data_IF_423084544950
#
_entry.id   IF_423084544950
#
_cell.length_a   1.000
_cell.length_b   1.000
_cell.length_c   1.000
_cell.angle_alpha   90.00
_cell.angle_beta   90.00
_cell.angle_gamma   90.00
#
_symmetry.space_group_name_H-M   'P 1'
#
loop_
_entity.id
_entity.type
_entity.pdbx_description
1 polymer ?
#
# COMPACT_ATOMS: atom_id res chain seq x y z
N UNK A 1 -14.87 23.58 -28.22
CA UNK A 1 -15.49 25.40 -28.10
C UNK A 1 -14.86 25.51 -26.78
N UNK A 2 -14.25 27.17 -26.64
CA UNK A 2 -13.51 27.35 -25.93
C UNK A 2 -14.25 27.83 -24.86
N UNK A 3 -14.47 27.11 -23.78
CA UNK A 3 -15.33 27.39 -22.37
C UNK A 3 -15.58 28.47 -22.06
N UNK A 4 -14.43 29.47 -22.08
CA UNK A 4 -14.71 30.95 -21.68
C UNK A 4 -15.58 31.99 -23.20
N UNK A 5 -15.99 31.27 -23.95
CA UNK A 5 -16.44 31.98 -25.00
C UNK A 5 -18.31 31.57 -25.18
N UNK A 6 -18.68 30.78 -24.62
CA UNK A 6 -19.99 30.07 -24.74
C UNK A 6 -21.02 31.20 -24.94
N UNK A 7 -21.20 32.29 -23.93
CA UNK A 7 -22.32 33.44 -24.35
C UNK A 7 -21.55 34.20 -25.35
N UNK A 8 -20.41 34.41 -25.48
CA UNK A 8 -20.49 35.38 -26.98
C UNK A 8 -20.88 34.38 -28.05
N UNK A 9 -20.34 33.06 -27.95
CA UNK A 9 -20.87 32.06 -29.66
C UNK A 9 -22.39 32.49 -29.45
N UNK A 10 -23.22 32.25 -28.26
CA UNK A 10 -24.77 32.19 -28.31
C UNK A 10 -25.48 33.48 -28.72
N UNK A 11 -24.74 34.62 -29.85
CA UNK A 11 -24.97 35.54 -30.19
C UNK A 11 -24.85 35.78 -31.54
N UNK A 12 -25.85 36.23 -32.15
CA UNK A 12 -26.42 36.39 -33.93
C UNK A 12 -25.32 36.73 -34.17
N UNK A 13 -24.54 36.48 -35.49
CA UNK A 13 -23.19 36.30 -35.84
C UNK A 13 -23.00 38.01 -36.35
N UNK A 14 -24.14 38.62 -36.65
CA UNK A 14 -24.31 40.49 -36.74
C UNK A 14 -23.93 40.96 -35.80
N UNK A 15 -24.00 40.97 -34.54
CA UNK A 15 -23.50 41.29 -33.10
C UNK A 15 -21.65 41.36 -33.27
N UNK A 16 -21.68 39.96 -33.23
CA UNK A 16 -20.01 39.26 -33.28
C UNK A 16 -19.26 40.02 -34.22
N UNK A 17 -19.61 40.30 -35.50
CA UNK A 17 -18.92 41.10 -36.33
C UNK A 17 -18.93 42.20 -36.37
N UNK A 18 -20.00 43.13 -35.79
CA UNK A 18 -19.74 44.84 -35.43
C UNK A 18 -19.17 44.64 -34.27
N UNK A 19 -18.97 43.86 -33.29
CA UNK A 19 -18.06 43.66 -32.34
C UNK A 19 -16.57 43.67 -32.17
N UNK A 20 -16.24 43.05 -33.73
CA UNK A 20 -14.79 43.15 -34.07
C UNK A 20 -14.46 44.04 -34.40
N UNK A 21 -15.26 44.71 -34.97
CA UNK A 21 -14.83 46.18 -35.71
C UNK A 21 -15.00 47.39 -34.99
N UNK A 22 -15.46 47.30 -33.57
CA UNK A 22 -15.21 48.39 -32.45
C UNK A 22 -14.50 47.98 -31.55
N UNK A 23 -13.46 46.95 -31.91
CA UNK A 23 -12.46 46.42 -30.42
C UNK A 23 -13.18 45.60 -29.81
N UNK A 24 -13.32 44.31 -29.96
CA UNK A 24 -14.30 43.60 -29.04
C UNK A 24 -14.71 43.89 -27.35
N UNK A 25 -15.22 45.22 -27.52
CA UNK A 25 -15.75 45.25 -26.36
C UNK A 25 -16.43 44.50 -25.69
N UNK A 26 -17.55 43.76 -26.39
CA UNK A 26 -18.84 43.58 -25.89
C UNK A 26 -18.17 41.70 -25.32
N UNK A 27 -17.51 41.27 -25.85
CA UNK A 27 -16.94 39.52 -26.40
C UNK A 27 -15.76 40.21 -24.69
N UNK A 28 -15.09 41.24 -24.47
CA UNK A 28 -14.41 41.28 -22.90
C UNK A 28 -15.71 41.40 -22.12
N UNK A 29 -16.50 41.86 -22.08
CA UNK A 29 -17.67 42.13 -20.94
C UNK A 29 -18.28 40.91 -21.42
N UNK A 30 -18.47 40.05 -22.08
CA UNK A 30 -19.67 38.99 -22.00
C UNK A 30 -18.69 37.53 -21.83
N UNK A 31 -17.10 37.72 -21.21
CA UNK A 31 -16.18 37.16 -20.60
C UNK A 31 -16.15 37.61 -19.19
N UNK A 32 -16.09 38.52 -18.93
CA UNK A 32 -16.24 38.53 -17.07
C UNK A 32 -17.36 38.05 -16.54
N UNK A 33 -18.49 38.26 -17.40
CA UNK A 33 -20.24 38.26 -17.18
C UNK A 33 -20.53 36.51 -17.16
N UNK A 34 -19.22 35.64 -18.38
CA UNK A 34 -19.48 34.04 -18.50
C UNK A 34 -19.01 33.47 -16.93
N UNK A 35 -17.43 34.23 -16.45
CA UNK A 35 -16.66 33.66 -15.35
C UNK A 35 -17.45 33.66 -14.23
N UNK A 36 -18.19 34.84 -13.88
CA UNK A 36 -19.32 34.63 -12.57
C UNK A 36 -20.62 33.68 -12.84
N UNK A 37 -20.91 33.43 -14.36
CA UNK A 37 -21.97 32.35 -14.81
C UNK A 37 -21.58 31.11 -14.48
N UNK A 38 -20.30 31.10 -14.86
CA UNK A 38 -19.57 29.08 -14.50
C UNK A 38 -19.84 29.42 -13.24
N UNK A 39 -19.24 30.23 -12.55
CA UNK A 39 -18.76 30.16 -10.69
C UNK A 39 -20.29 30.02 -10.24
N UNK A 40 -21.28 30.82 -10.73
CA UNK A 40 -22.67 30.12 -10.33
C UNK A 40 -22.96 28.52 -10.23
N UNK A 41 -22.76 28.31 -11.45
CA UNK A 41 -23.13 26.88 -12.30
C UNK A 41 -22.48 26.17 -11.82
N UNK A 42 -21.26 26.51 -11.26
CA UNK A 42 -20.08 25.45 -10.38
C UNK A 42 -20.68 24.82 -9.05
N UNK A 43 -21.31 26.43 -8.21
CA UNK A 43 -21.90 26.38 -7.19
C UNK A 43 -22.86 25.44 -6.85
N UNK A 44 -24.49 25.35 -7.89
CA UNK A 44 -25.57 24.92 -8.48
C UNK A 44 -24.92 23.70 -8.25
N UNK A 45 -24.20 23.41 -8.91
CA UNK A 45 -23.41 21.83 -9.09
C UNK A 45 -23.92 21.02 -8.00
N UNK A 46 -22.62 21.86 -7.22
CA UNK A 46 -21.83 21.40 -5.53
C UNK A 46 -23.14 21.28 -4.83
N UNK A 47 -23.99 22.19 -5.07
CA UNK A 47 -25.74 21.62 -3.86
C UNK A 47 -26.35 20.35 -4.27
N UNK A 48 -26.24 20.23 -5.66
CA UNK A 48 -26.65 19.10 -5.88
C UNK A 48 -25.74 17.93 -5.73
N UNK A 49 -24.50 18.04 -5.80
CA UNK A 49 -23.42 17.21 -5.09
C UNK A 49 -23.57 16.96 -3.42
N UNK A 50 -23.94 17.90 -2.86
CA UNK A 50 -24.08 17.59 -1.66
C UNK A 50 -25.32 17.33 -0.98
N UNK A 51 -26.15 16.47 -2.05
CA UNK A 51 -27.25 15.69 -1.42
C UNK A 51 -26.89 14.26 -1.64
N UNK A 52 -25.79 13.86 -1.80
CA UNK A 52 -25.31 12.65 -1.55
C UNK A 52 -24.13 12.92 -0.91
N UNK A 53 -23.71 11.44 0.47
CA UNK A 53 -23.37 11.21 1.02
C UNK A 53 -21.98 10.78 0.28
N UNK A 54 -21.38 10.73 -0.42
CA UNK A 54 -20.29 10.61 -1.74
C UNK A 54 -20.05 11.46 -2.24
N UNK A 55 -20.41 12.02 -2.23
CA UNK A 55 -20.27 13.74 -3.33
C UNK A 55 -20.30 14.72 -2.37
N UNK A 56 -21.40 15.13 -1.19
CA UNK A 56 -21.27 16.32 -1.09
C UNK A 56 -19.60 16.33 -0.25
N UNK A 57 -19.63 17.89 0.21
CA UNK A 57 -18.61 18.63 0.89
C UNK A 57 -18.83 18.08 2.33
N UNK A 58 -17.33 18.27 2.81
CA UNK A 58 -17.06 18.08 4.16
C UNK A 58 -18.42 18.43 4.93
N UNK A 59 -18.11 19.65 5.14
CA UNK A 59 -19.28 20.72 5.91
C UNK A 59 -20.64 19.90 5.81
N UNK A 60 -20.84 19.21 4.67
CA UNK A 60 -22.68 19.08 4.60
C UNK A 60 -22.61 17.18 5.35
N UNK A 61 -21.70 16.84 5.91
CA UNK A 61 -21.55 15.25 6.09
C UNK A 61 -22.55 15.16 7.56
N UNK A 62 -22.39 16.25 8.42
CA UNK A 62 -23.08 16.22 9.91
C UNK A 62 -24.29 16.54 9.61
N UNK A 63 -24.63 17.39 8.62
CA UNK A 63 -25.88 17.24 8.70
C UNK A 63 -26.67 16.31 7.95
N UNK A 64 -26.68 15.45 7.63
CA UNK A 64 -26.77 14.12 6.78
C UNK A 64 -27.00 13.39 8.12
N UNK A 65 -25.42 13.41 8.52
CA UNK A 65 -25.58 12.23 9.94
C UNK A 65 -27.01 12.53 10.95
N UNK A 66 -27.04 14.06 11.35
CA UNK A 66 -28.24 14.31 11.74
C UNK A 66 -29.46 13.62 11.38
N UNK A 67 -29.70 13.50 10.24
CA UNK A 67 -31.09 12.93 9.50
C UNK A 67 -30.74 11.58 9.43
N UNK A 68 -30.12 11.05 10.25
CA UNK A 68 -29.49 9.43 10.55
C UNK A 68 -29.75 9.32 11.86
N UNK A 69 -29.59 10.59 12.95
CA UNK A 69 -29.47 10.06 14.18
C UNK A 69 -27.97 10.03 14.40
N UNK A 70 -27.11 10.43 14.11
CA UNK A 70 -25.98 9.95 13.54
C UNK A 70 -25.17 11.27 14.68
N UNK A 71 -24.05 11.18 15.85
CA UNK A 71 -23.63 12.36 16.22
C UNK A 71 -22.10 12.41 15.54
N UNK A 72 -21.33 13.51 15.20
CA UNK A 72 -19.99 13.24 15.07
C UNK A 72 -19.63 13.05 16.12
N UNK A 73 -18.26 12.20 15.53
CA UNK A 73 -17.35 11.72 16.19
C UNK A 73 -16.55 12.92 15.88
N UNK A 74 -15.56 12.97 17.32
CA UNK A 74 -14.78 14.42 16.83
C UNK A 74 -13.11 13.52 15.94
N UNK A 75 -12.78 14.08 14.40
CA UNK A 75 -11.83 13.27 14.34
C UNK A 75 -10.52 13.39 14.75
N UNK A 76 -10.08 12.95 15.03
CA UNK A 76 -8.67 12.17 16.03
C UNK A 76 -7.32 13.04 15.22
N UNK A 77 -7.85 13.35 13.59
CA UNK A 77 -6.77 13.44 12.97
C UNK A 77 -7.53 14.08 11.42
N UNK A 78 -6.33 14.36 10.77
CA UNK A 78 -6.75 14.76 8.97
C UNK A 78 -7.24 13.36 8.09
N UNK A 79 -6.50 12.22 9.28
CA UNK A 79 -6.77 11.23 8.35
C UNK A 79 -7.41 9.55 9.06
N UNK A 80 -7.81 10.21 10.21
CA UNK A 80 -8.23 9.00 11.36
C UNK A 80 -9.83 9.25 10.62
N UNK A 81 -10.41 8.45 10.24
CA UNK A 81 -11.84 7.61 9.74
C UNK A 81 -12.26 9.12 9.02
N UNK A 82 -12.49 8.99 7.95
CA UNK A 82 -13.56 10.11 7.28
C UNK A 82 -15.40 9.56 7.95
N UNK A 83 -15.32 10.81 8.63
CA UNK A 83 -16.86 11.34 9.34
C UNK A 83 -17.64 10.58 7.95
N UNK A 84 -17.40 11.00 6.61
CA UNK A 84 -18.22 10.62 5.34
C UNK A 84 -18.68 8.76 5.40
N UNK A 85 -17.40 7.99 5.42
CA UNK A 85 -17.65 6.55 5.73
C UNK A 85 -18.58 5.86 6.78
N UNK A 86 -18.20 7.01 8.09
CA UNK A 86 -19.02 6.47 9.30
C UNK A 86 -20.28 6.54 8.92
N UNK A 87 -20.80 8.03 8.35
CA UNK A 87 -22.26 8.40 8.23
C UNK A 87 -22.99 7.65 7.13
N UNK A 88 -22.16 7.22 6.38
CA UNK A 88 -22.50 6.23 5.12
C UNK A 88 -23.08 5.10 5.23
N UNK A 89 -22.08 4.45 6.28
CA UNK A 89 -22.10 2.66 6.29
C UNK A 89 -22.90 2.77 7.54
N UNK A 90 -23.97 3.87 8.44
CA UNK A 90 -24.67 4.04 9.63
C UNK A 90 -25.53 2.89 9.30
N UNK A 91 -26.93 2.93 8.32
CA UNK A 91 -27.57 1.96 8.02
C UNK A 91 -27.10 1.02 8.13
N UNK A 92 -26.22 0.21 7.27
CA UNK A 92 -25.86 -1.15 7.55
C UNK A 92 -25.27 -1.48 8.56
N UNK A 93 -24.46 -0.69 9.63
CA UNK A 93 -24.10 -1.02 10.90
C UNK A 93 -25.47 -1.47 11.74
N UNK A 94 -26.30 -0.81 11.55
CA UNK A 94 -27.50 -0.64 11.99
C UNK A 94 -28.49 -1.82 11.54
N UNK A 95 -28.59 -2.04 10.65
CA UNK A 95 -28.90 -3.65 9.86
C UNK A 95 -28.11 -4.69 10.60
N UNK A 96 -27.18 -5.14 10.57
CA UNK A 96 -26.13 -6.32 10.87
C UNK A 96 -25.80 -5.87 12.63
N UNK A 97 -26.58 -5.37 13.55
CA UNK A 97 -26.26 -4.82 14.79
C UNK A 97 -26.31 -6.49 15.64
N UNK A 98 -25.35 -6.58 16.45
CA UNK A 98 -25.31 -8.08 17.24
C UNK A 98 -24.21 -8.87 16.67
N UNK A 99 -23.50 -8.31 15.35
CA UNK A 99 -22.56 -9.63 14.49
C UNK A 99 -20.97 -8.50 14.73
N UNK A 100 -20.05 -9.73 14.91
CA UNK A 100 -18.89 -9.81 15.15
C UNK A 100 -18.05 -8.42 14.05
N UNK A 101 -18.45 -9.12 13.02
CA UNK A 101 -17.70 -7.86 11.79
C UNK A 101 -18.29 -6.55 11.88
N UNK A 102 -19.27 -6.42 12.15
CA UNK A 102 -19.80 -5.02 12.20
C UNK A 102 -19.44 -4.19 13.05
N UNK A 103 -18.22 -4.51 14.48
CA UNK A 103 -17.29 -4.46 15.19
C UNK A 103 -15.87 -3.75 14.49
N UNK A 104 -15.61 -4.81 13.37
CA UNK A 104 -14.36 -4.25 12.83
C UNK A 104 -14.45 -3.24 11.96
N UNK A 105 -15.92 -3.16 11.15
CA UNK A 105 -15.86 -2.04 9.84
C UNK A 105 -16.04 -0.64 10.99
N UNK A 106 -17.19 -0.48 11.82
CA UNK A 106 -17.25 0.64 12.28
C UNK A 106 -15.80 0.88 13.55
N UNK A 107 -14.78 -0.07 13.64
CA UNK A 107 -13.81 0.42 14.01
C UNK A 107 -12.56 1.01 12.90
N UNK A 108 -12.46 0.48 11.79
CA UNK A 108 -12.36 0.56 10.39
C UNK A 108 -12.36 2.07 9.85
N UNK A 109 -13.85 2.38 10.17
CA UNK A 109 -14.47 3.88 9.73
C UNK A 109 -14.46 4.56 10.16
N UNK A 110 -14.21 4.56 11.61
CA UNK A 110 -13.43 5.81 12.81
C UNK A 110 -12.56 5.97 12.97
N UNK A 111 -11.72 4.92 12.61
CA UNK A 111 -10.16 5.08 13.44
C UNK A 111 -9.30 5.25 11.95
N UNK A 112 -9.81 4.40 10.46
CA UNK A 112 -8.60 4.31 9.91
C UNK A 112 -7.80 3.05 9.64
N UNK A 113 -8.21 2.39 11.09
CA UNK A 113 -6.89 1.14 11.08
C UNK A 113 -8.10 -0.34 10.69
N UNK A 114 -7.48 -0.90 10.52
CA UNK A 114 -7.68 -2.59 10.14
C UNK A 114 -8.19 -2.99 11.81
N UNK A 115 -9.05 -4.02 11.65
CA UNK A 115 -9.25 -4.57 13.13
C UNK A 115 -9.84 -5.94 13.43
N UNK A 116 -9.66 -6.28 14.18
CA UNK A 116 -10.42 -8.14 14.35
C UNK A 116 -11.01 -8.05 15.72
N UNK A 117 -12.13 -8.41 15.43
CA UNK A 117 -13.36 -8.79 16.74
C UNK A 117 -13.36 -10.33 16.91
N UNK A 118 -12.82 -10.54 18.62
CA UNK A 118 -12.64 -11.41 19.24
C UNK A 118 -13.82 -11.81 19.64
N UNK A 119 -14.80 -12.71 19.52
CA UNK A 119 -15.90 -13.24 20.84
C UNK A 119 -15.42 -14.09 21.35
N UNK A 120 -14.41 -13.58 22.95
CA UNK A 120 -13.67 -14.43 23.34
C UNK A 120 -14.57 -15.92 24.01
N UNK A 121 -16.40 -15.87 24.14
CA UNK A 121 -16.97 -16.92 24.45
C UNK A 121 -16.84 -18.17 23.63
N UNK A 122 -16.41 -18.18 22.56
CA UNK A 122 -16.12 -18.89 21.48
C UNK A 122 -15.14 -19.95 22.07
N UNK A 123 -13.63 -19.12 22.25
CA UNK A 123 -12.61 -19.71 22.67
C UNK A 123 -12.87 -20.03 24.00
N UNK A 124 -13.93 -20.48 24.93
CA UNK A 124 -14.00 -21.02 26.46
C UNK A 124 -14.39 -22.91 25.91
N UNK A 125 -13.16 -23.25 26.72
CA UNK A 125 -13.83 -24.34 27.28
C UNK A 125 -15.30 -25.23 27.44
N UNK A 126 -15.46 -25.97 26.41
CA UNK A 126 -16.99 -26.16 27.25
C UNK A 126 -16.90 -27.25 27.01
N UNK A 127 -17.85 -28.26 28.07
CA UNK A 127 -18.52 -29.69 27.87
C UNK A 127 -19.51 -29.60 26.56
N UNK A 128 -19.10 -30.59 26.22
CA UNK A 128 -19.89 -30.85 24.85
C UNK A 128 -22.03 -30.83 25.30
N UNK A 129 -22.69 -30.45 24.65
CA UNK A 129 -23.91 -30.24 25.31
C UNK A 129 -24.96 -30.38 23.91
N UNK A 130 -25.78 -31.74 23.63
CA UNK A 130 -26.10 -32.27 22.41
C UNK A 130 -27.00 -31.56 21.57
N UNK A 131 -27.86 -30.63 22.45
CA UNK A 131 -28.75 -29.22 21.77
C UNK A 131 -27.82 -28.17 20.95
N UNK A 132 -26.86 -28.46 21.35
CA UNK A 132 -25.38 -27.20 20.81
C UNK A 132 -24.06 -27.53 20.58
N UNK A 133 -23.68 -28.92 19.68
CA UNK A 133 -22.39 -29.15 19.62
C UNK A 133 -21.95 -28.32 19.30
N UNK A 134 -20.29 -28.22 19.65
CA UNK A 134 -19.34 -27.23 18.87
C UNK A 134 -18.15 -28.04 18.88
N UNK A 135 -18.34 -28.68 17.62
CA UNK A 135 -17.42 -29.83 17.43
C UNK A 135 -15.88 -29.19 17.21
N UNK A 136 -15.75 -27.99 16.64
CA UNK A 136 -14.22 -27.30 16.47
C UNK A 136 -13.77 -26.95 17.58
N UNK A 137 -14.73 -26.72 19.49
CA UNK A 137 -13.88 -26.39 20.63
C UNK A 137 -13.56 -27.09 21.00
N UNK A 138 -12.00 -27.72 21.38
CA UNK A 138 -11.28 -28.51 21.71
C UNK A 138 -9.90 -28.17 22.06
N UNK A 139 -9.96 -28.47 23.73
CA UNK A 139 -9.29 -27.89 24.58
C UNK A 139 -7.41 -28.40 24.26
N UNK A 140 -7.83 -29.40 23.85
CA UNK A 140 -6.04 -29.88 22.90
C UNK A 140 -5.59 -29.54 21.68
N UNK A 141 -4.88 -28.29 21.48
CA UNK A 141 -4.36 -28.01 20.58
C UNK A 141 -3.75 -28.86 19.90
N UNK A 142 -3.38 -29.45 18.50
CA UNK A 142 -2.40 -30.01 17.93
C UNK A 142 -1.10 -29.77 17.79
N UNK A 143 -0.16 -30.37 18.40
CA UNK A 143 1.33 -30.06 18.32
C UNK A 143 1.89 -29.82 17.18
N UNK A 144 1.28 -30.42 15.98
CA UNK A 144 1.54 -30.96 14.63
C UNK A 144 1.24 -29.49 14.03
N UNK A 145 -0.18 -28.89 14.46
CA UNK A 145 -0.37 -27.41 13.84
C UNK A 145 0.32 -26.17 13.98
N UNK A 146 2.13 -26.04 13.81
CA UNK A 146 3.00 -25.22 14.22
C UNK A 146 2.48 -23.54 13.97
N UNK A 147 1.55 -23.50 12.98
CA UNK A 147 0.75 -22.59 12.17
C UNK A 147 -0.22 -21.83 13.43
N UNK A 148 -0.82 -22.76 13.67
CA UNK A 148 -1.89 -22.66 15.03
C UNK A 148 -1.60 -22.16 16.38
N UNK A 149 -0.35 -22.83 16.07
CA UNK A 149 0.32 -22.51 17.67
C UNK A 149 1.08 -21.31 18.09
N UNK A 150 1.67 -20.86 16.49
CA UNK A 150 2.65 -19.58 16.62
C UNK A 150 1.10 -18.50 16.91
N UNK A 151 0.07 -18.44 16.60
CA UNK A 151 -0.83 -17.48 16.89
C UNK A 151 -1.86 -17.56 18.52
N UNK A 152 -1.11 -18.61 19.21
CA UNK A 152 -1.42 -18.31 20.58
C UNK A 152 -1.51 -16.81 21.09
N UNK A 153 -2.43 -16.89 21.71
CA UNK A 153 -2.29 -15.37 22.68
C UNK A 153 -2.91 -14.21 22.16
N UNK A 154 -2.50 -14.24 20.70
CA UNK A 154 -2.78 -13.17 19.57
C UNK A 154 -4.91 -13.23 18.90
N UNK A 155 -4.53 -12.23 18.43
CA UNK A 155 -6.00 -12.26 17.70
C UNK A 155 -7.08 -12.82 16.71
N UNK A 156 -6.02 -13.84 16.46
CA UNK A 156 -6.25 -15.29 15.55
C UNK A 156 -6.26 -16.61 16.07
N UNK A 157 -6.29 -16.31 17.90
CA UNK A 157 -5.51 -17.58 18.35
C UNK A 157 -6.69 -18.60 18.25
N UNK A 158 -7.18 -19.94 17.87
CA UNK A 158 -8.12 -20.97 17.79
C UNK A 158 -8.45 -21.32 19.44
N UNK A 159 -7.04 -21.81 20.05
CA UNK A 159 -6.99 -22.64 21.46
C UNK A 159 -7.89 -22.02 22.50
N UNK A 160 -8.35 -23.46 22.87
CA UNK A 160 -9.46 -22.79 24.28
C UNK A 160 -8.96 -22.76 25.33
N UNK A 161 -9.76 -21.74 25.75
CA UNK A 161 -9.05 -21.47 27.60
C UNK A 161 -10.51 -21.55 28.66
N UNK A 162 -9.77 -21.99 29.79
CA UNK A 162 -10.58 -22.14 30.97
C UNK A 162 -11.16 -20.55 31.31
N UNK A 163 -12.64 -20.37 31.50
CA UNK A 163 -12.95 -18.97 32.18
C UNK A 163 -12.12 -18.49 33.00
N UNK A 164 -12.11 -17.06 32.53
CA UNK A 164 -11.44 -16.01 33.60
C UNK A 164 -12.51 -15.12 34.19
N UNK A 165 -12.74 -15.34 35.07
CA UNK A 165 -13.66 -14.56 36.09
C UNK A 165 -12.77 -12.83 36.62
N UNK A 166 -11.69 -12.91 36.53
CA UNK A 166 -10.82 -11.44 36.86
C UNK A 166 -11.70 -9.93 35.93
N UNK A 167 -11.62 -8.99 36.78
CA UNK A 167 -12.46 -8.04 35.36
C UNK A 167 -11.41 -8.03 34.12
N UNK A 168 -11.80 -7.73 33.36
CA UNK A 168 -11.79 -7.29 31.70
C UNK A 168 -10.76 -5.82 32.03
N UNK A 169 -11.66 -4.81 32.43
CA UNK A 169 -11.15 -3.43 32.93
C UNK A 169 -9.76 -2.99 33.48
N UNK A 170 -9.36 -4.40 34.15
CA UNK A 170 -7.98 -4.14 34.62
C UNK A 170 -7.06 -4.63 34.11
N UNK A 171 -7.19 -5.01 33.01
CA UNK A 171 -6.18 -6.55 31.72
C UNK A 171 -6.54 -8.07 32.31
N UNK A 172 -7.29 -8.17 33.73
CA UNK A 172 -6.78 -9.47 33.87
C UNK A 172 -7.79 -10.63 33.44
N UNK A 173 -8.87 -10.40 33.14
CA UNK A 173 -10.00 -11.39 32.33
C UNK A 173 -10.19 -10.86 31.24
N UNK A 174 -9.96 -12.24 30.15
CA UNK A 174 -9.86 -11.63 29.13
C UNK A 174 -10.93 -13.04 28.47
N UNK A 175 -10.90 -14.15 28.83
CA UNK A 175 -11.15 -14.93 28.27
C UNK A 175 -12.83 -15.06 28.90
N UNK A 176 -14.06 -14.78 28.80
CA UNK A 176 -15.18 -14.76 29.76
C UNK A 176 -16.49 -14.86 28.44
N UNK A 177 -17.73 -15.05 28.77
CA UNK A 177 -18.76 -14.95 27.45
C UNK A 177 -19.65 -13.91 27.37
N UNK A 178 -19.51 -12.73 28.42
CA UNK A 178 -19.39 -11.61 28.17
C UNK A 178 -18.20 -10.43 26.97
N UNK A 179 -17.17 -11.04 27.09
CA UNK A 179 -16.22 -10.31 26.49
C UNK A 179 -16.00 -10.66 25.25
N UNK A 180 -15.74 -9.19 24.44
CA UNK A 180 -15.31 -8.99 22.95
C UNK A 180 -14.29 -8.58 22.67
N UNK A 181 -13.12 -9.26 22.85
CA UNK A 181 -11.81 -7.97 22.31
C UNK A 181 -11.79 -7.34 20.39
N UNK A 182 -11.61 -6.44 20.76
CA UNK A 182 -10.90 -5.32 19.31
C UNK A 182 -9.42 -5.31 19.30
N UNK A 183 -8.99 -5.89 18.22
CA UNK A 183 -7.21 -5.58 18.28
C UNK A 183 -7.38 -4.47 16.97
N UNK A 184 -6.71 -3.79 17.35
CA UNK A 184 -6.44 -2.39 16.09
C UNK A 184 -5.03 -2.71 16.24
N UNK A 185 -4.91 -2.40 14.77
CA UNK A 185 -3.33 -2.86 13.82
C UNK A 185 -3.38 -1.37 13.45
N UNK A 186 -2.44 -0.69 14.74
CA UNK A 186 -1.78 0.87 14.32
C UNK A 186 -0.95 1.13 13.21
N UNK A 187 -0.29 0.06 12.63
CA UNK A 187 1.05 -0.05 11.80
C UNK A 187 0.24 0.39 10.47
N UNK A 188 1.11 0.81 9.40
CA UNK A 188 0.25 0.59 8.07
C UNK A 188 1.57 -0.21 7.25
N UNK A 189 0.89 -0.93 6.00
CA UNK A 189 1.75 -1.73 5.05
C UNK A 189 2.30 -0.37 4.14
N UNK A 190 3.21 -0.29 3.94
CA UNK A 190 3.97 0.72 2.83
C UNK A 190 4.78 -0.43 1.88
N UNK A 191 4.60 -0.30 0.35
CA UNK A 191 4.63 -1.65 -0.28
C UNK A 191 5.82 -0.54 -1.42
N UNK A 192 7.33 -1.10 -1.34
CA UNK A 192 7.82 -0.80 -2.36
C UNK A 192 8.48 -1.63 -3.34
N UNK A 193 8.63 -1.10 -4.62
CA UNK A 193 8.52 -1.93 -5.66
C UNK A 193 10.29 -1.93 -5.90
N UNK A 194 10.75 -3.11 -6.06
CA UNK A 194 12.41 -3.63 -6.96
C UNK A 194 13.37 -2.50 -6.04
N UNK A 195 13.47 -2.41 -5.00
CA UNK A 195 14.26 -2.11 -4.41
C UNK A 195 15.36 -2.51 -4.35
N UNK A 196 16.88 -2.07 -4.29
CA UNK A 196 17.97 -2.73 -4.08
C UNK A 196 18.61 -3.49 -2.68
N UNK A 197 18.31 -4.65 -2.78
CA UNK A 197 18.71 -5.31 -1.30
C UNK A 197 20.24 -4.80 -1.64
N UNK A 198 20.48 -4.71 0.11
CA UNK A 198 21.92 -4.31 0.95
C UNK A 198 22.78 -5.77 0.59
N UNK A 199 23.39 -6.05 0.25
CA UNK A 199 24.40 -6.91 0.54
C UNK A 199 25.65 -6.87 1.46
N UNK A 200 25.33 -8.16 2.47
CA UNK A 200 26.41 -7.57 3.99
C UNK A 200 27.70 -8.74 3.71
N UNK A 201 28.71 -8.22 3.42
CA UNK A 201 29.75 -9.52 2.74
C UNK A 201 29.76 -10.39 3.22
N UNK A 202 30.18 -11.64 2.42
CA UNK A 202 30.26 -12.70 2.84
C UNK A 202 29.14 -13.79 3.61
N UNK A 203 27.95 -13.01 3.34
CA UNK A 203 26.79 -13.94 4.27
C UNK A 203 25.54 -14.24 3.64
N UNK A 204 25.43 -12.73 2.75
CA UNK A 204 23.79 -12.77 1.85
C UNK A 204 23.41 -11.11 1.82
N UNK A 205 21.92 -11.32 1.74
CA UNK A 205 21.31 -9.57 1.13
C UNK A 205 20.13 -9.21 2.39
N UNK A 206 19.88 -7.92 2.81
CA UNK A 206 18.85 -7.65 3.66
C UNK A 206 17.33 -7.00 2.75
N UNK A 207 16.38 -7.12 2.71
CA UNK A 207 15.94 -6.50 2.10
C UNK A 207 15.54 -4.75 2.15
N UNK A 208 16.23 -4.11 3.16
CA UNK A 208 16.21 -2.76 3.31
C UNK A 208 17.65 -2.32 3.01
N UNK A 209 17.88 -1.49 2.25
CA UNK A 209 19.08 -0.76 1.34
C UNK A 209 19.83 -0.32 2.36
N UNK A 210 19.42 -0.45 3.56
CA UNK A 210 20.77 0.39 4.75
C UNK A 210 20.98 -1.01 5.32
N UNK A 211 21.50 -1.87 5.00
CA UNK A 211 21.46 -3.07 5.70
C UNK A 211 20.81 -3.41 7.55
N UNK A 212 19.65 -3.01 7.76
CA UNK A 212 19.23 -3.61 8.66
C UNK A 212 18.19 -4.36 8.69
N UNK A 213 17.93 -5.17 9.78
CA UNK A 213 16.96 -5.96 10.09
C UNK A 213 15.73 -5.49 9.98
N UNK A 214 14.88 -5.63 9.13
CA UNK A 214 13.46 -5.32 8.77
C UNK A 214 12.13 -6.47 8.63
N UNK A 215 11.10 -6.72 9.51
CA UNK A 215 10.06 -7.20 9.26
C UNK A 215 9.54 -7.29 8.24
N UNK A 216 9.06 -8.11 7.21
CA UNK A 216 8.05 -8.29 5.94
C UNK A 216 6.58 -7.49 6.80
N UNK A 217 6.41 -7.18 5.76
CA UNK A 217 4.93 -6.92 5.98
C UNK A 217 3.70 -6.94 5.14
N UNK A 218 3.06 -7.42 5.96
CA UNK A 218 1.39 -8.05 4.68
C UNK A 218 1.13 -7.06 4.58
N UNK A 219 0.54 -7.17 2.88
CA UNK A 219 -0.03 -6.15 2.23
C UNK A 219 -1.52 -6.56 2.22
N UNK A 220 -2.26 -5.82 3.21
CA UNK A 220 -3.73 -6.00 3.21
C UNK A 220 -4.91 -6.25 2.33
N UNK A 221 -5.10 -7.59 1.80
CA UNK A 221 -6.39 -7.47 0.89
C UNK A 221 -7.36 -7.39 0.77
N UNK A 222 -8.29 -7.02 0.58
CA UNK A 222 -9.76 -6.26 0.76
C UNK A 222 -10.61 -7.57 0.62
N UNK A 223 -11.28 -7.30 1.93
CA UNK A 223 -12.30 -8.54 2.34
C UNK A 223 -13.29 -8.57 1.26
N UNK A 224 -14.38 -9.54 0.52
CA UNK A 224 -15.22 -9.48 -0.53
C UNK A 224 -16.70 -9.87 0.02
N UNK A 225 -16.48 -10.36 1.13
CA UNK A 225 -17.84 -10.39 1.84
C UNK A 225 -17.99 -9.86 3.35
N UNK A 226 -19.41 -8.78 3.85
CA UNK A 226 -19.23 -8.04 4.67
C UNK A 226 -19.69 -8.83 5.63
N UNK A 227 -19.80 -10.08 5.79
CA UNK A 227 -19.90 -10.97 6.85
C UNK A 227 -18.94 -11.77 7.34
N UNK A 228 -17.68 -11.44 6.15
CA UNK A 228 -16.11 -12.41 6.47
C UNK A 228 -15.65 -11.08 8.29
N UNK A 229 -14.91 -11.92 9.05
CA UNK A 229 -14.33 -11.77 9.56
C UNK A 229 -12.70 -11.75 9.16
N UNK A 230 -12.11 -10.49 9.67
CA UNK A 230 -10.78 -10.15 9.31
C UNK A 230 -9.84 -11.36 9.22
N UNK A 231 -9.18 -12.01 8.25
CA UNK A 231 -8.07 -12.87 8.77
C UNK A 231 -6.64 -12.08 8.53
N UNK A 232 -5.71 -12.96 8.91
CA UNK A 232 -4.31 -12.57 9.00
C UNK A 232 -3.80 -11.80 7.23
N UNK A 233 -4.40 -12.07 6.46
CA UNK A 233 -3.99 -11.85 4.90
C UNK A 233 -5.15 -9.91 4.99
N UNK A 234 -6.03 -10.16 5.35
CA UNK A 234 -6.60 -8.45 5.39
C UNK A 234 -6.10 -7.56 6.84
N UNK A 235 -5.23 -7.95 7.46
CA UNK A 235 -4.62 -6.98 8.24
C UNK A 235 -2.88 -6.87 8.06
N UNK A 236 -2.25 -5.16 8.28
CA UNK A 236 -1.22 -5.00 7.72
C UNK A 236 -0.52 -5.55 8.79
N UNK A 237 0.08 -6.38 9.27
CA UNK A 237 0.72 -7.10 9.91
C UNK A 237 1.86 -7.79 9.72
N UNK A 238 3.46 -8.19 10.51
CA UNK A 238 4.18 -8.63 10.42
C UNK A 238 4.06 -9.76 9.69
N UNK A 239 4.76 -10.37 9.16
CA UNK A 239 4.71 -11.60 8.04
C UNK A 239 5.61 -13.09 8.90
N UNK A 240 4.31 -13.91 9.17
CA UNK A 240 5.25 -14.92 9.74
C UNK A 240 5.93 -16.08 9.06
N UNK A 241 6.63 -16.71 9.54
CA UNK A 241 7.60 -17.85 8.63
C UNK A 241 6.81 -19.20 8.07
N UNK A 242 5.76 -19.41 9.26
CA UNK A 242 5.46 -20.63 9.11
C UNK A 242 4.51 -20.99 7.69
N UNK A 243 3.26 -19.64 7.85
CA UNK A 243 1.92 -19.57 6.67
C UNK A 243 2.81 -19.46 5.30
N UNK A 244 3.44 -18.72 4.97
CA UNK A 244 4.59 -18.64 3.92
C UNK A 244 5.33 -19.78 3.86
N UNK A 245 5.57 -20.19 4.66
CA UNK A 245 6.70 -21.86 4.36
C UNK A 245 5.85 -23.16 3.83
N UNK A 246 4.63 -23.14 4.44
CA UNK A 246 3.26 -24.15 3.93
C UNK A 246 2.59 -23.80 3.06
N UNK A 247 2.60 -22.30 1.96
CA UNK A 247 1.99 -22.14 0.85
C UNK A 247 2.88 -22.64 0.04
N UNK A 248 4.49 -22.66 0.44
CA UNK A 248 5.41 -22.73 -1.18
C UNK A 248 5.72 -24.22 -0.97
N UNK A 249 5.29 -24.99 0.21
CA UNK A 249 5.73 -26.02 0.19
C UNK A 249 4.64 -26.98 -0.61
N UNK A 250 3.45 -26.83 -0.09
CA UNK A 250 2.30 -26.46 -0.86
C UNK A 250 1.78 -26.54 -2.70
N UNK A 251 2.63 -25.46 -2.55
CA UNK A 251 2.98 -24.90 -4.18
C UNK A 251 2.93 -25.70 -4.84
N UNK A 252 4.72 -26.07 -4.89
CA UNK A 252 5.57 -27.41 -5.09
C UNK A 252 5.40 -28.30 -4.97
N UNK A 253 4.01 -29.21 -4.32
CA UNK A 253 3.89 -30.38 -4.52
C UNK A 253 2.50 -30.55 -5.22
N UNK A 254 1.33 -29.25 -5.26
CA UNK A 254 0.51 -29.00 -6.30
C UNK A 254 1.23 -29.09 -7.81
N UNK A 255 2.11 -28.60 -7.83
CA UNK A 255 2.87 -28.36 -9.07
C UNK A 255 3.43 -30.05 -9.50
N UNK A 256 4.10 -30.61 -8.45
CA UNK A 256 4.71 -31.92 -8.89
C UNK A 256 3.30 -32.81 -9.59
N UNK A 257 2.19 -32.47 -9.12
CA UNK A 257 0.94 -33.28 -8.97
C UNK A 257 0.03 -32.78 -10.70
N UNK A 258 0.46 -31.82 -11.07
CA UNK A 258 0.08 -31.11 -12.03
C UNK A 258 -1.59 -30.40 -11.75
N UNK A 259 -1.14 -29.99 -10.94
CA UNK A 259 -2.54 -28.71 -9.94
C UNK A 259 -2.69 -27.96 -9.73
N UNK A 260 -3.30 -26.50 -10.18
CA UNK A 260 -3.13 -25.46 -9.60
C UNK A 260 -2.98 -25.01 -8.19
N UNK A 261 -2.07 -24.45 -7.88
CA UNK A 261 -1.64 -24.15 -6.33
C UNK A 261 -2.84 -22.94 -6.17
N UNK A 262 -2.66 -23.44 -4.66
CA UNK A 262 -3.55 -22.62 -3.40
C UNK A 262 -2.29 -21.33 -3.57
N UNK A 263 -3.61 -19.88 -3.55
CA UNK A 263 -2.93 -18.57 -3.75
C UNK A 263 -3.17 -17.63 -2.22
N UNK A 264 -2.57 -17.47 -1.36
CA UNK A 264 -3.09 -17.05 -0.43
C UNK A 264 -2.34 -15.99 -0.42
N UNK A 265 -0.92 -15.49 -0.04
CA UNK A 265 0.36 -14.62 -0.05
C UNK A 265 0.57 -14.51 -1.37
N UNK A 266 0.77 -15.77 -2.21
CA UNK A 266 1.49 -15.36 -3.50
C UNK A 266 0.92 -15.47 -4.40
N UNK A 267 -0.64 -14.45 -4.50
CA UNK A 267 -1.21 -14.55 -5.70
C UNK A 267 -1.09 -13.53 -6.60
N UNK A 268 -2.31 -12.64 -7.26
CA UNK A 268 -1.91 -11.86 -7.95
C UNK A 268 -1.31 -10.34 -7.46
N UNK A 269 -1.33 -10.20 -6.29
CA UNK A 269 -0.60 -9.39 -5.62
C UNK A 269 0.14 -10.17 -4.23
N UNK A 270 1.50 -10.53 -4.81
CA UNK A 270 2.43 -11.03 -3.94
C UNK A 270 2.87 -10.52 -2.92
N UNK A 271 3.08 -10.97 -1.47
CA UNK A 271 3.56 -10.06 -0.32
C UNK A 271 5.09 -10.04 -0.70
N UNK A 272 6.08 -10.60 -1.11
CA UNK A 272 7.36 -9.65 -1.89
C UNK A 272 7.61 -10.64 -3.13
N UNK A 273 8.46 -10.50 -3.77
CA UNK A 273 9.19 -10.70 -5.27
C UNK A 273 10.76 -10.29 -4.46
N UNK A 274 11.45 -11.26 -5.22
CA UNK A 274 13.18 -10.83 -5.45
C UNK A 274 13.31 -11.07 -6.76
N UNK A 275 14.56 -10.34 -7.35
CA UNK A 275 14.46 -10.15 -8.46
C UNK A 275 16.38 -10.50 -8.74
N UNK A 276 17.11 -11.01 -9.21
CA UNK A 276 18.29 -10.67 -9.89
C UNK A 276 18.72 -10.29 -11.28
N UNK A 277 19.67 -9.49 -11.75
CA UNK A 277 20.18 -8.88 -12.36
C UNK A 277 21.54 -9.16 -12.80
N UNK A 278 21.69 -9.86 -14.15
CA UNK A 278 22.97 -10.70 -14.35
C UNK A 278 22.99 -10.25 -15.68
N UNK A 279 24.56 -9.60 -16.55
CA UNK A 279 24.56 -9.28 -17.42
C UNK A 279 24.12 -7.57 -17.91
N UNK A 280 22.87 -7.31 -16.94
CA UNK A 280 22.13 -6.19 -17.03
C UNK A 280 20.61 -6.85 -17.45
N UNK A 281 20.48 -7.83 -17.49
CA UNK A 281 19.31 -8.53 -17.66
C UNK A 281 18.26 -8.38 -16.24
N UNK A 282 17.18 -8.56 -16.35
CA UNK A 282 16.54 -8.28 -15.27
C UNK A 282 15.25 -9.90 -15.13
N UNK A 283 15.12 -10.27 -14.29
CA UNK A 283 14.85 -11.78 -14.09
C UNK A 283 14.35 -11.81 -12.81
N UNK A 284 13.03 -12.22 -12.41
CA UNK A 284 12.06 -12.61 -11.56
C UNK A 284 12.64 -13.92 -10.95
N UNK A 285 12.81 -14.25 -9.98
CA UNK A 285 13.04 -15.34 -9.08
C UNK A 285 11.54 -16.55 -8.57
N UNK A 286 10.95 -17.81 -9.48
CA UNK A 286 9.57 -18.22 -9.39
C UNK A 286 9.54 -18.03 -7.97
N UNK A 287 8.34 -17.97 -7.60
CA UNK A 287 7.84 -17.87 -5.61
C UNK A 287 8.08 -19.58 -5.21
N UNK A 288 8.02 -20.46 -6.57
CA UNK A 288 8.29 -21.80 -5.95
C UNK A 288 9.60 -22.19 -5.69
N UNK A 289 11.01 -21.14 -6.28
CA UNK A 289 11.93 -21.77 -6.07
C UNK A 289 12.64 -20.95 -4.85
N UNK A 290 11.84 -20.39 -3.83
CA UNK A 290 11.63 -19.89 -3.16
C UNK A 290 12.21 -20.47 -1.95
N UNK A 291 12.43 -20.68 -0.73
CA UNK A 291 12.96 -21.28 0.23
C UNK A 291 12.39 -20.41 1.80
N UNK A 292 11.19 -20.34 2.21
CA UNK A 292 10.78 -19.40 3.64
C UNK A 292 11.78 -20.36 4.79
N UNK A 293 12.38 -19.74 5.33
CA UNK A 293 13.74 -19.99 6.65
C UNK A 293 14.08 -19.34 7.85
N UNK A 294 14.28 -19.56 8.78
CA UNK A 294 15.00 -19.08 9.84
C UNK A 294 16.65 -18.51 9.16
N UNK A 295 17.11 -17.20 8.95
CA UNK A 295 18.20 -16.95 8.79
C UNK A 295 18.71 -16.16 9.71
N UNK A 296 18.79 -16.40 10.98
CA UNK A 296 19.31 -16.05 11.98
C UNK A 296 20.67 -16.11 11.63
N UNK A 297 21.16 -17.48 11.09
CA UNK A 297 22.82 -17.84 11.39
C UNK A 297 22.95 -18.07 9.26
N UNK A 298 22.12 -16.91 8.45
CA UNK A 298 22.52 -17.12 6.94
C UNK A 298 22.87 -18.35 6.50
N UNK A 299 22.06 -19.22 6.77
CA UNK A 299 22.57 -20.39 6.07
C UNK A 299 21.92 -20.68 4.60
N UNK A 300 22.76 -21.29 3.79
CA UNK A 300 22.81 -21.32 2.42
C UNK A 300 21.85 -22.01 2.23
N UNK A 301 20.62 -21.73 1.10
CA UNK A 301 19.17 -23.04 1.41
C UNK A 301 20.13 -24.20 0.25
N UNK A 302 19.64 -25.61 0.29
CA UNK A 302 18.99 -26.44 -0.32
C UNK A 302 19.58 -26.25 -1.79
N UNK A 303 20.03 -26.90 -3.17
CA UNK A 303 19.97 -26.64 -4.41
C UNK A 303 18.57 -27.10 -5.01
N UNK A 304 18.43 -27.96 -4.39
CA UNK A 304 17.08 -28.88 -4.67
C UNK A 304 16.16 -29.26 -3.68
N UNK A 305 14.80 -29.53 -3.67
CA UNK A 305 14.31 -30.16 -2.71
C UNK A 305 13.48 -31.33 -3.79
N UNK A 306 13.32 -32.61 -3.01
CA UNK A 306 12.64 -34.14 -3.38
C UNK A 306 11.28 -33.84 -3.05
N UNK A 307 10.18 -33.78 -3.61
CA UNK A 307 8.66 -33.97 -3.68
C UNK A 307 8.25 -35.39 -4.57
N UNK A 308 7.36 -35.98 -3.73
CA UNK A 308 6.57 -37.07 -4.15
C UNK A 308 5.77 -37.30 -5.25
N UNK A 309 5.95 -37.62 -6.60
CA UNK A 309 4.83 -37.84 -6.91
C UNK A 309 4.07 -39.31 -7.42
N UNK A 310 2.89 -39.37 -8.03
CA UNK A 310 2.82 -40.78 -8.27
C UNK A 310 3.48 -41.64 -8.57
N UNK A 311 4.01 -41.59 -9.59
CA UNK A 311 5.35 -42.75 -9.85
C UNK A 311 6.91 -42.54 -9.99
N UNK A 312 7.17 -41.15 -9.52
CA UNK A 312 8.31 -40.84 -9.30
C UNK A 312 8.87 -39.73 -8.06
N UNK A 313 9.89 -39.75 -8.23
CA UNK A 313 10.35 -38.22 -7.10
C UNK A 313 10.59 -37.05 -8.02
N UNK A 314 10.16 -36.14 -8.08
CA UNK A 314 10.61 -35.15 -8.98
C UNK A 314 11.39 -33.84 -7.85
N UNK A 315 12.23 -33.45 -8.48
CA UNK A 315 13.31 -32.50 -7.81
C UNK A 315 13.23 -31.40 -8.27
N UNK A 316 13.20 -30.14 -7.08
CA UNK A 316 12.34 -28.74 -7.86
C UNK A 316 13.72 -27.78 -7.42
N UNK A 317 14.12 -26.98 -7.83
CA UNK A 317 15.47 -26.36 -8.17
C UNK A 317 14.84 -25.37 -6.26
N UNK A 318 16.11 -24.57 -6.02
CA UNK A 318 15.86 -23.92 -4.77
C UNK A 318 17.09 -22.91 -5.47
N UNK A 319 16.90 -21.39 -5.56
CA UNK A 319 17.46 -20.62 -5.97
C UNK A 319 17.93 -19.21 -4.79
N UNK A 320 16.85 -19.32 -4.31
CA UNK A 320 16.91 -18.25 -2.98
C UNK A 320 16.12 -18.89 -1.45
N UNK A 321 16.83 -18.41 -0.40
CA UNK A 321 16.25 -18.55 1.20
C UNK A 321 15.41 -16.99 1.83
N UNK A 322 14.53 -16.97 2.10
CA UNK A 322 14.00 -15.74 2.65
C UNK A 322 13.42 -15.81 3.78
N UNK A 323 13.90 -14.97 4.67
CA UNK A 323 13.47 -14.81 6.02
C UNK A 323 12.85 -13.65 6.48
N UNK A 324 11.66 -13.76 6.52
CA UNK A 324 10.39 -12.80 6.41
C UNK A 324 10.31 -12.18 7.55
N UNK A 325 10.84 -11.88 8.55
CA UNK A 325 10.89 -12.09 9.73
C UNK A 325 11.74 -10.86 10.33
N UNK A 326 13.07 -11.42 9.75
CA UNK A 326 14.43 -11.03 9.96
C UNK A 326 14.26 -9.80 8.39
N UNK A 327 14.23 -10.15 7.32
CA UNK A 327 14.09 -9.38 6.20
C UNK A 327 15.60 -9.86 5.53
N UNK A 328 15.73 -11.06 5.76
CA UNK A 328 17.33 -11.63 5.06
C UNK A 328 16.76 -11.93 4.10
N UNK A 329 17.77 -12.11 3.48
CA UNK A 329 17.79 -13.28 1.98
C UNK A 329 19.01 -13.46 1.50
N UNK A 330 19.17 -15.05 1.23
CA UNK A 330 20.22 -15.76 0.63
C UNK A 330 20.17 -16.42 -0.28
N UNK A 331 21.63 -16.54 -1.09
CA UNK A 331 20.71 -17.16 -2.55
C UNK A 331 21.41 -18.31 -2.76
N UNK A 332 20.73 -19.25 -3.50
CA UNK A 332 21.87 -20.25 -3.62
C UNK A 332 23.61 -20.03 -3.75
N UNK A 333 24.78 -21.23 -3.84
CA UNK A 333 25.92 -20.63 -3.83
C UNK A 333 25.96 -20.58 -5.01
N UNK A 334 25.34 -21.69 -6.00
CA UNK A 334 25.45 -21.37 -7.86
C UNK A 334 25.08 -20.23 -8.83
N UNK A 335 24.48 -19.19 -7.60
CA UNK A 335 23.98 -17.85 -8.21
C UNK A 335 25.33 -16.36 -8.05
N UNK A 336 25.75 -16.22 -8.80
CA UNK A 336 26.50 -14.32 -8.46
C UNK A 336 25.91 -13.59 -9.46
N UNK A 337 24.68 -13.22 -8.42
CA UNK A 337 23.92 -11.96 -10.03
C UNK A 337 24.73 -10.53 -9.37
N UNK A 338 24.95 -9.60 -10.90
CA UNK A 338 25.74 -8.08 -10.53
C UNK A 338 24.58 -7.70 -9.43
N UNK A 339 23.63 -7.57 -8.87
CA UNK A 339 22.78 -6.81 -8.30
C UNK A 339 21.50 -7.76 -8.01
N UNK A 340 21.16 -7.68 -6.70
CA UNK A 340 19.93 -8.09 -6.12
C UNK A 340 18.45 -7.15 -5.56
N UNK A 341 16.97 -7.09 -6.15
CA UNK A 341 16.33 -6.32 -6.32
C UNK A 341 15.32 -7.50 -5.50
N UNK A 342 14.67 -6.46 -4.47
CA UNK A 342 13.03 -6.91 -3.46
C UNK A 342 11.95 -6.06 -4.19
N UNK A 343 11.04 -6.48 -3.78
CA UNK A 343 9.77 -5.94 -3.87
C UNK A 343 9.60 -6.95 -2.62
N UNK A 344 8.84 -5.77 -1.10
CA UNK A 344 8.76 -6.06 -0.49
C UNK A 344 7.70 -4.99 0.40
N UNK A 345 6.64 -5.10 1.40
CA UNK A 345 6.10 -3.82 2.38
C UNK A 345 6.87 -3.67 3.62
N UNK A 346 7.02 -2.73 4.46
CA UNK A 346 7.41 -2.66 5.58
C UNK A 346 6.31 -2.17 6.22
N UNK A 347 6.27 -1.91 8.13
CA UNK A 347 5.31 -1.29 8.41
C UNK A 347 5.46 -0.03 9.08
N UNK A 348 4.68 0.57 9.05
CA UNK A 348 5.34 2.23 9.43
C UNK A 348 3.74 2.96 10.39
N UNK A 349 4.09 3.92 11.32
CA UNK A 349 3.00 4.64 12.26
C UNK A 349 2.48 5.43 11.33
N UNK A 350 2.95 6.24 10.34
CA UNK A 350 2.41 7.09 9.27
C UNK A 350 2.90 7.77 8.30
N UNK A 351 2.30 8.65 7.07
CA UNK A 351 3.14 9.00 6.45
C UNK A 351 4.64 10.16 6.36
N UNK A 352 5.14 9.83 7.35
CA UNK A 352 6.67 10.05 7.68
C UNK A 352 7.99 9.78 7.09
N UNK A 353 8.85 10.58 6.54
CA UNK A 353 9.83 10.37 5.96
C UNK A 353 9.99 10.08 4.19
N UNK A 354 9.93 9.17 3.95
CA UNK A 354 10.37 8.95 2.25
C UNK A 354 9.72 7.51 1.87
N UNK A 355 8.43 7.60 2.38
CA UNK A 355 7.75 6.10 1.89
C UNK A 355 7.12 6.71 0.56
N UNK A 356 6.73 5.48 -0.10
CA UNK A 356 6.15 4.97 -1.14
C UNK A 356 4.69 6.07 -1.25
N UNK A 357 4.13 6.72 -0.34
CA UNK A 357 3.12 7.89 -0.25
C UNK A 357 3.14 9.24 -1.31
N UNK A 358 1.94 9.60 -1.85
CA UNK A 358 1.95 10.87 -2.06
C UNK A 358 2.00 11.85 -1.49
N UNK A 359 2.82 12.66 -2.08
CA UNK A 359 3.51 13.95 -0.95
C UNK A 359 3.48 15.16 -1.91
N UNK A 360 2.05 15.23 -2.89
CA UNK A 360 2.09 16.26 -3.55
C UNK A 360 1.92 17.59 -3.58
N UNK A 361 0.78 17.39 -2.35
CA UNK A 361 0.93 18.83 -1.68
C UNK A 361 1.49 19.17 -0.82
N UNK A 362 2.97 18.76 -0.85
CA UNK A 362 4.07 18.99 0.07
C UNK A 362 5.34 19.81 -0.92
N UNK A 363 5.03 19.09 -2.32
CA UNK A 363 6.29 19.56 -2.94
C UNK A 363 5.65 20.62 -3.68
N UNK A 364 4.30 20.86 -4.19
CA UNK A 364 3.73 21.44 -5.41
C UNK A 364 3.97 23.22 -4.84
N UNK A 365 3.96 23.44 -3.11
CA UNK A 365 4.17 24.82 -2.82
C UNK A 365 5.87 25.20 -2.49
N UNK A 366 6.61 24.11 -2.92
CA UNK A 366 8.52 24.14 -3.09
C UNK A 366 8.96 24.97 -4.14
N UNK A 367 7.96 25.11 -5.38
CA UNK A 367 8.58 25.93 -6.67
C UNK A 367 7.86 27.31 -6.63
N UNK A 368 8.52 28.37 -6.62
CA UNK A 368 7.96 29.89 -6.56
C UNK A 368 7.07 29.44 -8.20
N UNK A 369 7.49 29.08 -9.01
CA UNK A 369 6.97 29.11 -10.47
C UNK A 369 6.87 28.12 -10.73
N UNK A 370 6.78 27.70 -12.95
CA UNK A 370 6.28 26.11 -13.10
C UNK A 370 7.69 26.59 -13.60
N UNK A 371 8.33 24.73 -13.74
CA UNK A 371 9.97 24.79 -13.59
C UNK A 371 10.29 24.77 -15.18
N UNK A 372 11.40 25.40 -15.17
CA UNK A 372 11.91 25.93 -17.04
C UNK A 372 12.80 24.59 -17.55
N UNK A 373 13.05 23.66 -16.65
CA UNK A 373 13.65 22.46 -17.12
C UNK A 373 13.27 21.50 -15.92
N UNK A 374 12.98 20.25 -16.78
CA UNK A 374 12.74 18.97 -16.29
C UNK A 374 13.33 17.90 -16.44
N UNK A 375 13.84 16.70 -15.93
CA UNK A 375 14.23 15.58 -16.11
C UNK A 375 14.27 14.14 -15.30
N UNK A 376 14.18 13.33 -15.84
CA UNK A 376 14.03 11.72 -15.10
C UNK A 376 15.39 11.24 -15.11
N UNK A 377 15.51 10.62 -13.60
CA UNK A 377 15.62 9.58 -13.51
C UNK A 377 15.59 8.21 -13.26
N UNK A 378 16.40 7.02 -14.16
CA UNK A 378 15.69 5.75 -13.91
C UNK A 378 16.67 5.13 -14.69
N UNK A 379 17.12 3.86 -13.84
CA UNK A 379 17.87 2.95 -14.31
C UNK A 379 17.02 1.68 -14.92
N UNK A 380 15.55 1.69 -15.22
CA UNK A 380 14.67 0.37 -15.37
C UNK A 380 13.87 1.85 -16.49
N UNK A 381 12.90 2.70 -16.27
CA UNK A 381 11.96 3.57 -17.03
C UNK A 381 13.02 3.78 -18.17
N UNK A 382 11.75 4.04 -19.16
CA UNK A 382 12.77 4.90 -20.77
C UNK A 382 11.57 5.73 -21.42
N UNK A 383 12.29 6.10 -21.66
CA UNK A 383 11.57 7.80 -22.17
C UNK A 383 9.93 7.29 -23.28
N UNK A 384 8.96 7.42 -23.37
CA UNK A 384 8.12 7.51 -23.40
C UNK A 384 7.55 8.94 -24.53
N UNK A 385 7.67 10.06 -23.90
CA UNK A 385 6.84 11.17 -24.88
C UNK A 385 8.45 12.14 -25.57
N UNK A 386 9.64 11.79 -25.62
CA UNK A 386 10.65 12.38 -25.66
C UNK A 386 11.00 13.49 -24.69
N UNK A 387 10.55 12.63 -23.71
CA UNK A 387 11.24 13.24 -22.04
C UNK A 387 12.89 13.21 -22.26
N UNK A 388 13.93 13.52 -21.29
CA UNK A 388 14.62 13.00 -20.92
C UNK A 388 15.50 12.48 -19.51
N UNK A 389 15.44 10.96 -19.98
CA UNK A 389 15.55 10.07 -18.49
C UNK A 389 16.86 9.67 -18.60
N UNK A 390 17.94 10.38 -17.50
CA UNK A 390 19.45 9.52 -17.42
C UNK A 390 19.32 7.85 -16.65
N UNK A 391 20.41 7.74 -17.04
CA UNK A 391 20.23 6.22 -16.07
C UNK A 391 21.28 6.64 -15.11
N UNK A 392 21.73 7.66 -14.59
CA UNK A 392 22.67 7.90 -13.52
C UNK A 392 22.09 9.75 -12.63
N UNK A 393 22.56 9.63 -11.60
CA UNK A 393 22.19 11.11 -11.23
C UNK A 393 22.93 11.87 -11.59
N UNK A 394 24.76 11.58 -11.58
CA UNK A 394 25.50 12.64 -12.11
C UNK A 394 25.30 13.08 -13.38
N UNK A 395 24.80 12.07 -14.58
CA UNK A 395 24.54 12.61 -15.93
C UNK A 395 23.52 13.99 -15.79
N UNK A 396 22.67 13.72 -15.15
CA UNK A 396 21.26 14.63 -14.53
C UNK A 396 21.98 16.24 -14.10
N UNK A 397 22.57 15.71 -12.99
CA UNK A 397 23.32 16.73 -12.69
C UNK A 397 24.49 17.92 -13.55
N UNK A 398 24.88 16.65 -14.03
CA UNK A 398 25.77 17.56 -15.20
C UNK A 398 25.09 18.50 -16.21
N UNK A 399 24.08 17.79 -17.11
CA UNK A 399 23.35 18.59 -17.40
C UNK A 399 22.61 20.12 -17.01
N UNK A 400 22.08 19.93 -15.52
CA UNK A 400 21.48 20.66 -14.60
C UNK A 400 23.01 22.34 -14.57
N UNK A 401 24.25 21.77 -14.31
CA UNK A 401 24.99 22.73 -14.24
C UNK A 401 25.41 23.12 -15.33
N UNK A 402 25.15 22.68 -16.20
CA UNK A 402 24.99 23.30 -17.78
C UNK A 402 24.08 24.64 -17.88
N UNK A 403 22.79 24.23 -17.07
CA UNK A 403 21.64 25.68 -17.11
C UNK A 403 21.77 26.86 -16.99
N UNK A 404 21.40 28.15 -17.72
CA UNK A 404 21.28 29.05 -17.16
C UNK A 404 21.15 29.62 -15.92
N UNK A 405 21.55 30.93 -15.68
CA UNK A 405 21.86 31.60 -13.87
C UNK A 405 20.22 31.92 -13.72
N UNK A 406 19.32 31.59 -13.22
CA UNK A 406 17.96 31.85 -12.94
C UNK A 406 16.83 30.72 -13.40
N UNK A 407 17.60 29.59 -13.61
CA UNK A 407 16.47 28.46 -13.84
C UNK A 407 15.79 27.94 -12.85
N UNK A 408 14.38 27.64 -13.08
CA UNK A 408 13.78 26.55 -11.73
C UNK A 408 13.89 25.16 -12.78
N UNK A 409 14.87 24.30 -11.99
CA UNK A 409 15.13 22.85 -12.37
C UNK A 409 13.81 22.28 -11.66
N UNK A 410 13.91 20.71 -12.51
CA UNK A 410 13.45 19.54 -11.36
C UNK A 410 14.26 18.11 -11.84
N UNK A 411 14.85 17.38 -10.98
CA UNK A 411 15.44 16.15 -11.06
C UNK A 411 14.00 14.99 -10.73
N UNK A 412 13.27 14.43 -11.27
CA UNK A 412 12.53 13.58 -11.06
C UNK A 412 13.33 11.96 -10.57
N UNK A 413 13.35 11.02 -9.63
CA UNK A 413 14.10 10.05 -9.54
C UNK A 413 12.78 9.29 -9.47
N UNK A 414 12.68 8.14 -10.31
CA UNK A 414 11.42 7.47 -10.95
C UNK A 414 11.52 6.00 -10.47
N UNK A 415 12.68 5.86 -9.81
CA UNK A 415 12.78 3.89 -9.22
C UNK A 415 13.44 4.46 -7.68
N UNK A 416 13.06 3.30 -7.30
CA UNK A 416 14.00 2.70 -5.94
C UNK A 416 15.12 2.02 -6.01
N UNK A 417 16.12 2.70 -7.07
CA UNK A 417 17.23 1.60 -7.19
C UNK A 417 18.31 2.60 -5.95
N UNK A 418 19.25 1.82 -5.74
CA UNK A 418 20.44 3.15 -5.18
C UNK A 418 21.55 3.24 -5.73
N UNK A 419 21.69 4.95 -6.03
CA UNK A 419 22.75 5.07 -6.71
C UNK A 419 23.84 5.36 -5.95
N UNK A 420 25.11 4.69 -5.92
CA UNK A 420 26.14 4.97 -5.54
C UNK A 420 27.13 5.78 -6.41
N UNK A 421 26.93 6.99 -6.18
CA UNK A 421 27.64 8.05 -6.85
C UNK A 421 28.45 9.09 -6.41
N UNK A 422 29.62 9.76 -6.17
CA UNK A 422 30.22 10.82 -5.70
C UNK A 422 29.59 12.33 -6.72
N UNK A 423 28.62 13.26 -6.12
CA UNK A 423 28.62 14.55 -6.26
C UNK A 423 29.11 15.45 -5.49
N UNK A 424 30.91 15.17 -5.37
CA UNK A 424 30.84 16.37 -5.07
C UNK A 424 32.45 17.02 -5.91
N UNK A 425 32.95 17.76 -5.49
CA UNK A 425 33.97 18.09 -6.07
C UNK A 425 33.70 19.03 -7.13
N UNK A 426 34.02 18.76 -8.56
CA UNK A 426 34.12 19.46 -9.91
C UNK A 426 32.12 18.39 -10.39
N UNK A 427 31.73 17.44 -9.72
CA UNK A 427 30.47 17.20 -9.72
C UNK A 427 29.66 17.60 -9.01
N UNK A 428 29.87 18.79 -7.40
CA UNK A 428 29.00 18.87 -7.07
C UNK A 428 27.94 19.76 -7.71
N UNK A 429 26.52 19.80 -7.10
CA UNK A 429 25.62 20.50 -7.79
C UNK A 429 25.42 21.92 -7.13
N UNK A 430 25.82 22.58 -8.26
CA UNK A 430 26.08 23.84 -8.31
C UNK A 430 24.32 24.39 -8.53
N UNK A 431 23.89 25.58 -7.60
CA UNK A 431 23.07 26.47 -7.69
C UNK A 431 23.22 27.73 -7.91
N UNK A 432 23.45 28.51 -9.23
CA UNK A 432 23.65 29.33 -9.43
C UNK A 432 22.57 30.78 -8.85
N UNK A 433 22.87 31.85 -8.60
CA UNK A 433 22.09 32.88 -8.32
C UNK A 433 20.84 32.86 -8.89
N UNK A 434 19.69 33.38 -8.14
CA UNK A 434 18.35 33.22 -8.37
C UNK A 434 18.10 31.57 -9.25
N UNK A 435 18.64 30.42 -9.57
CA UNK A 435 18.22 29.34 -9.61
C UNK A 435 17.42 28.43 -8.19
N UNK A 436 16.64 27.39 -8.55
CA UNK A 436 16.05 26.56 -7.86
C UNK A 436 15.97 25.40 -8.24
N UNK A 437 16.53 24.34 -7.87
CA UNK A 437 16.52 22.78 -8.02
C UNK A 437 15.63 22.15 -6.70
N UNK A 438 14.69 21.15 -7.60
CA UNK A 438 14.22 20.20 -6.61
C UNK A 438 14.43 18.90 -6.83
N UNK A 439 15.04 18.25 -6.07
CA UNK A 439 15.34 16.55 -6.42
C UNK A 439 14.29 15.94 -5.75
N UNK A 440 13.20 15.06 -6.10
CA UNK A 440 12.38 14.45 -6.02
C UNK A 440 12.03 12.95 -6.81
N UNK A 441 11.66 12.26 -5.56
CA UNK A 441 11.18 11.18 -5.76
C UNK A 441 9.97 10.94 -6.44
N UNK A 442 9.53 10.74 -7.57
CA UNK A 442 8.12 11.04 -7.87
C UNK A 442 8.15 9.76 -9.62
N UNK A 443 6.74 9.32 -10.13
CA UNK A 443 6.46 8.89 -11.10
C UNK A 443 6.36 10.11 -11.91
N UNK A 444 7.35 9.63 -13.44
CA UNK A 444 7.29 11.04 -14.09
C UNK A 444 7.30 10.36 -15.96
N UNK A 445 6.58 10.73 -16.93
CA UNK A 445 5.37 11.82 -16.88
C UNK A 445 3.99 11.11 -15.97
N UNK A 446 2.94 12.06 -15.52
CA UNK A 446 1.93 11.72 -15.03
C UNK A 446 1.15 10.17 -16.36
N UNK A 447 1.32 9.24 -15.89
CA UNK A 447 0.83 8.17 -16.24
C UNK A 447 -0.56 8.41 -15.79
N UNK A 448 -1.73 8.65 -16.68
CA UNK A 448 -3.29 8.70 -15.65
C UNK A 448 -2.99 7.09 -15.49
N UNK A 449 -3.18 6.16 -14.03
CA UNK A 449 -3.02 5.29 -13.12
C UNK A 449 -4.29 4.80 -13.23
N UNK A 450 -5.22 3.81 -14.31
CA UNK A 450 -5.86 3.57 -14.44
C UNK A 450 -6.75 2.93 -12.89
N UNK A 451 -6.25 2.86 -11.89
CA UNK A 451 -6.14 1.92 -10.68
C UNK A 451 -6.27 2.94 -9.19
N UNK A 452 -6.05 4.12 -9.84
CA UNK A 452 -6.30 5.12 -8.40
C UNK A 452 -8.14 4.90 -8.01
N UNK A 453 -8.93 4.62 -8.60
CA UNK A 453 -10.15 4.45 -8.14
C UNK A 453 -10.03 3.20 -7.02
N UNK A 454 -9.47 2.72 -6.08
CA UNK A 454 -10.28 2.71 -4.85
C UNK A 454 -10.16 3.13 -3.77
#
# INVERSE_FOLDING_TARGET
>A
MNERERLYDLLPAIYRIRDAEEGEVLRALLCVIEEEMQALERDIAGLYEDLFIETCDEWVIPYIGDLLGVHGVHPLSVRAGSLRSYVANTLAYRRRKGTAAVLEQVARDITGWSAHAVEFFELLATSQHLNHLRPRNIRTPNLRDTNQLELLGGPFESATHTADVRRIATAGGRYNIPNIGIFLWRLQSYPLSRVSACEVPGKGYTFDPTGIDIPLFNRPQTEREIVHLAEEINVPAPLRRRPLYDELEARRQAITNDKTPQQVYFGQQPVFRVFMVTDGAFEQIPHEEILICDLSDWRIPPTEIDYPAPTSTVSHPIMAAVDPVLGRLVLSASLLPDEVLVSHSYGFSGDVGAGPYNRTVFTRDVLNRTPDWQVGVSREETAVGGEKIFKTLSDAVSEWNNQPDGTVGVIAIMDSRTYREDLTGEDAIRIPESSQLLIVAADWPAIEDSDSLV
#
